data_IF_623334173507
#
_entry.id   IF_623334173507
#
_cell.length_a   1.000
_cell.length_b   1.000
_cell.length_c   1.000
_cell.angle_alpha   90.00
_cell.angle_beta   90.00
_cell.angle_gamma   90.00
#
_symmetry.space_group_name_H-M   'P 1'
#
loop_
_entity.id
_entity.type
_entity.pdbx_description
1 polymer ?
#
# COMPACT_ATOMS: atom_id res chain seq x y z
N UNK A 1 -12.78 -20.43 -19.28
CA UNK A 1 -12.65 -19.93 -17.53
C UNK A 1 -12.88 -18.19 -16.96
N UNK A 2 -13.81 -18.36 -15.82
CA UNK A 2 -14.46 -17.06 -15.92
C UNK A 2 -13.51 -16.29 -15.13
N UNK A 3 -13.28 -14.99 -15.93
CA UNK A 3 -12.33 -14.14 -15.08
C UNK A 3 -13.23 -13.82 -13.70
N UNK A 4 -12.54 -13.96 -12.60
CA UNK A 4 -12.79 -13.14 -11.40
C UNK A 4 -12.07 -11.60 -11.46
N UNK A 5 -13.17 -10.60 -12.06
CA UNK A 5 -13.18 -9.40 -11.47
C UNK A 5 -12.88 -9.08 -10.45
N UNK A 6 -11.18 -8.66 -9.96
CA UNK A 6 -11.37 -7.95 -8.78
C UNK A 6 -12.32 -6.32 -8.74
N UNK A 7 -12.96 -6.27 -8.00
CA UNK A 7 -13.61 -5.18 -7.71
C UNK A 7 -13.05 -4.55 -6.41
N UNK A 8 -12.30 -3.28 -6.98
CA UNK A 8 -11.44 -2.82 -5.69
C UNK A 8 -12.60 -1.67 -5.34
N UNK A 9 -12.73 -1.44 -4.10
CA UNK A 9 -13.74 -0.23 -3.59
C UNK A 9 -13.21 1.11 -4.44
N UNK A 10 -14.41 2.22 -4.95
CA UNK A 10 -13.05 3.43 -5.36
C UNK A 10 -13.50 4.50 -3.66
N UNK A 11 -12.24 4.65 -3.56
CA UNK A 11 -12.00 5.53 -2.41
C UNK A 11 -12.46 7.08 -3.24
N UNK A 12 -13.46 7.88 -2.02
CA UNK A 12 -13.28 9.22 -2.48
C UNK A 12 -12.43 10.14 -2.13
N UNK A 13 -12.08 11.02 -3.10
CA UNK A 13 -10.43 11.31 -3.43
C UNK A 13 -10.95 12.93 -3.74
N UNK A 14 -9.75 13.68 -3.17
CA UNK A 14 -9.95 15.37 -3.06
C UNK A 14 -10.69 15.73 -4.90
N UNK A 15 -11.48 16.50 -5.25
CA UNK A 15 -12.21 16.93 -5.79
C UNK A 15 -11.61 17.25 -7.15
N UNK A 16 -9.79 17.66 -7.05
CA UNK A 16 -8.86 18.23 -8.13
C UNK A 16 -8.74 16.95 -8.45
N UNK A 17 -8.83 15.54 -7.85
CA UNK A 17 -7.76 13.92 -7.91
C UNK A 17 -8.65 13.51 -8.67
N UNK A 18 -9.81 13.52 -8.47
CA UNK A 18 -11.06 12.12 -8.48
C UNK A 18 -10.50 11.72 -9.83
N UNK A 19 -10.16 12.04 -10.63
CA UNK A 19 -9.75 11.75 -12.34
C UNK A 19 -8.62 11.02 -12.47
N UNK A 20 -7.36 11.21 -11.67
CA UNK A 20 -6.43 10.73 -11.40
C UNK A 20 -5.72 10.37 -10.34
N UNK A 21 -6.12 9.04 -9.91
CA UNK A 21 -5.41 8.66 -8.58
C UNK A 21 -3.83 8.66 -8.93
N UNK A 22 -3.79 8.46 -9.72
CA UNK A 22 -2.11 7.92 -9.82
C UNK A 22 -1.27 9.46 -9.14
N UNK A 23 -1.78 10.54 -10.09
CA UNK A 23 -1.32 11.68 -9.60
C UNK A 23 -1.32 12.71 -7.89
N UNK A 24 -2.25 11.84 -7.14
CA UNK A 24 -2.90 12.24 -6.32
C UNK A 24 -1.89 11.17 -5.32
N UNK A 25 -1.71 9.88 -5.41
CA UNK A 25 -0.72 8.96 -4.66
C UNK A 25 0.63 9.45 -4.65
N UNK A 26 1.24 9.72 -6.09
CA UNK A 26 2.38 10.71 -6.21
C UNK A 26 2.70 11.62 -5.78
N UNK A 27 1.41 12.91 -5.16
CA UNK A 27 1.78 14.32 -4.61
C UNK A 27 1.73 13.63 -3.03
N UNK A 28 1.65 12.28 -2.78
CA UNK A 28 1.41 11.92 -1.30
C UNK A 28 2.34 11.26 -0.58
N UNK A 29 3.24 10.35 -1.63
CA UNK A 29 4.47 9.94 -1.56
C UNK A 29 5.71 11.19 -1.32
N UNK A 30 5.91 12.17 -2.67
CA UNK A 30 6.35 12.96 -2.47
C UNK A 30 6.23 14.26 -1.49
N UNK A 31 5.34 14.39 -0.82
CA UNK A 31 5.23 15.34 0.21
C UNK A 31 5.83 14.03 1.73
N UNK A 32 5.12 13.45 1.61
CA UNK A 32 5.85 12.56 3.07
C UNK A 32 7.21 12.30 2.59
N UNK A 33 8.16 12.10 1.48
CA UNK A 33 9.63 11.83 1.56
C UNK A 33 10.23 13.40 1.62
N UNK A 34 9.73 14.71 1.05
CA UNK A 34 9.90 15.64 1.89
C UNK A 34 10.07 16.32 3.21
N UNK A 35 8.85 15.48 3.70
CA UNK A 35 8.44 16.13 5.18
C UNK A 35 9.34 15.13 5.90
N UNK A 36 9.83 13.98 5.83
CA UNK A 36 10.60 12.88 6.10
C UNK A 36 12.29 13.83 6.01
N UNK A 37 12.58 13.97 5.03
CA UNK A 37 14.04 14.83 4.64
C UNK A 37 14.43 13.36 4.09
N UNK A 38 14.23 12.77 3.26
CA UNK A 38 14.12 11.18 2.42
C UNK A 38 15.17 12.05 1.43
N UNK A 39 14.29 12.73 0.61
CA UNK A 39 14.95 13.45 -0.49
C UNK A 39 16.17 14.53 -0.37
N UNK A 40 17.53 14.34 -0.31
CA UNK A 40 18.42 14.85 -0.35
C UNK A 40 18.78 15.30 -1.78
N UNK A 41 19.76 16.40 -1.94
CA UNK A 41 20.56 16.76 -3.50
C UNK A 41 21.05 15.51 -4.16
N UNK A 42 21.59 14.68 -3.21
CA UNK A 42 22.53 13.53 -3.63
C UNK A 42 21.57 12.36 -3.95
N UNK A 43 20.59 12.38 -3.74
CA UNK A 43 19.26 11.05 -3.98
C UNK A 43 18.08 11.32 -4.24
N UNK A 44 18.06 12.43 -4.97
CA UNK A 44 16.83 12.99 -4.85
C UNK A 44 16.61 12.24 -6.51
N UNK A 45 17.37 12.68 -7.58
CA UNK A 45 16.80 12.22 -8.76
C UNK A 45 16.55 10.40 -8.82
N UNK A 46 17.44 9.82 -8.39
CA UNK A 46 17.23 8.24 -7.97
C UNK A 46 16.15 7.62 -7.60
N UNK A 47 15.59 9.02 -6.19
CA UNK A 47 14.26 8.60 -5.33
C UNK A 47 13.27 8.61 -6.24
N UNK A 48 13.35 9.86 -6.90
CA UNK A 48 11.89 10.24 -8.11
C UNK A 48 11.70 9.56 -9.04
N UNK A 49 13.08 8.85 -9.39
CA UNK A 49 12.44 8.32 -11.06
C UNK A 49 12.23 7.02 -10.49
N UNK A 50 12.42 6.08 -8.95
CA UNK A 50 11.82 4.98 -8.52
C UNK A 50 10.83 5.15 -8.30
N UNK A 51 10.18 6.36 -7.13
CA UNK A 51 8.98 6.61 -7.47
C UNK A 51 7.83 6.58 -8.47
N UNK A 52 8.46 7.17 -9.63
CA UNK A 52 7.58 7.38 -10.42
C UNK A 52 7.56 5.97 -11.53
N UNK A 53 8.43 5.33 -11.39
CA UNK A 53 8.30 4.18 -12.08
C UNK A 53 7.16 2.85 -11.18
N UNK A 54 7.63 2.97 -9.89
CA UNK A 54 6.36 2.09 -9.25
C UNK A 54 4.87 2.89 -9.28
N UNK A 55 4.92 3.95 -8.93
CA UNK A 55 3.30 4.21 -9.70
C UNK A 55 2.88 4.21 -11.14
N UNK A 56 4.03 4.06 -12.15
CA UNK A 56 3.26 3.64 -13.15
C UNK A 56 3.19 2.17 -13.43
N UNK A 57 3.86 1.37 -12.88
CA UNK A 57 3.22 0.23 -12.90
C UNK A 57 2.12 -0.41 -11.94
N UNK A 58 1.88 0.42 -10.93
CA UNK A 58 0.75 0.40 -10.06
C UNK A 58 -0.64 0.69 -10.92
N UNK A 59 -0.35 1.86 -11.71
CA UNK A 59 -1.58 2.15 -12.60
C UNK A 59 -1.66 1.93 -13.61
N UNK A 60 -0.85 0.74 -14.44
CA UNK A 60 -0.89 -0.13 -14.75
C UNK A 60 -1.68 -1.52 -14.66
N UNK A 61 -0.81 -1.79 -14.19
CA UNK A 61 -1.85 -2.87 -12.95
C UNK A 61 -3.37 -2.63 -12.31
N UNK A 62 -3.74 -1.30 -12.64
CA UNK A 62 -4.95 -1.31 -11.74
C UNK A 62 -4.94 -1.26 -10.18
N UNK A 63 -4.00 -0.95 -9.46
CA UNK A 63 -4.06 -1.01 -8.03
C UNK A 63 -3.73 0.25 -7.24
N UNK A 64 -3.75 1.30 -7.65
CA UNK A 64 -3.77 2.31 -7.54
C UNK A 64 -4.26 2.96 -6.23
N UNK A 65 -5.97 2.55 -6.39
CA UNK A 65 -6.66 2.79 -5.67
C UNK A 65 -7.23 1.54 -4.38
N UNK A 66 -6.16 0.45 -4.97
CA UNK A 66 -5.96 -0.05 -3.78
C UNK A 66 -5.17 0.18 -2.94
N UNK A 67 -3.78 0.75 -3.08
CA UNK A 67 -3.22 1.24 -2.34
C UNK A 67 -3.42 2.49 -1.65
N UNK A 68 -4.00 3.27 -2.26
CA UNK A 68 -4.65 4.68 -1.06
C UNK A 68 -5.76 4.15 -0.38
N UNK A 69 -6.19 2.64 -0.86
CA UNK A 69 -7.10 2.50 0.68
C UNK A 69 -6.04 1.69 1.66
N UNK A 70 -4.97 1.14 1.45
CA UNK A 70 -4.27 0.59 2.27
C UNK A 70 -3.41 1.53 2.95
N UNK A 71 -2.84 2.68 2.23
CA UNK A 71 -2.73 3.97 3.22
C UNK A 71 -3.42 4.47 3.87
N UNK A 72 -4.73 4.33 3.42
CA UNK A 72 -5.52 5.71 4.64
C UNK A 72 -6.08 4.16 5.44
N UNK A 73 -6.30 3.35 5.75
CA UNK A 73 -6.33 2.50 6.42
C UNK A 73 -4.98 2.70 7.61
N UNK A 74 -3.70 2.63 7.35
CA UNK A 74 -2.54 2.51 8.33
C UNK A 74 -2.51 3.69 8.48
N UNK A 75 -3.08 4.32 8.09
CA UNK A 75 -2.90 5.83 8.54
C UNK A 75 -3.88 6.04 9.86
N UNK A 76 -5.16 5.40 9.71
CA UNK A 76 -5.81 5.82 10.80
C UNK A 76 -6.27 5.08 12.04
N UNK A 77 -5.11 3.83 11.54
CA UNK A 77 -4.96 2.89 12.53
C UNK A 77 -3.95 3.71 13.25
N UNK A 78 -2.84 4.08 13.18
CA UNK A 78 -1.99 4.78 13.45
C UNK A 78 -2.13 5.93 14.17
N UNK A 79 -3.06 6.75 13.63
CA UNK A 79 -3.86 8.21 14.33
C UNK A 79 -5.05 7.81 15.99
N UNK A 80 -5.34 6.42 15.55
CA UNK A 80 -6.36 5.55 17.08
C UNK A 80 -5.06 5.00 17.56
N UNK A 81 -3.70 4.96 18.31
CA UNK A 81 -2.58 4.68 18.48
C UNK A 81 -2.77 3.13 18.68
N UNK A 82 -2.93 2.77 17.86
CA UNK A 82 -2.38 1.32 17.17
C UNK A 82 -1.03 0.99 16.98
N UNK A 83 -0.40 0.01 17.25
CA UNK A 83 0.74 -0.24 17.16
C UNK A 83 1.02 -1.23 16.07
N UNK A 84 1.68 -0.75 14.48
CA UNK A 84 1.43 -1.82 13.90
C UNK A 84 2.82 -2.18 12.89
N UNK A 85 3.23 -3.57 12.47
CA UNK A 85 4.57 -3.95 11.88
C UNK A 85 4.43 -3.99 10.14
N UNK A 86 4.73 -3.54 9.31
CA UNK A 86 5.13 -3.65 8.14
C UNK A 86 6.42 -4.04 7.73
N UNK A 87 7.26 -4.77 8.08
CA UNK A 87 8.50 -4.82 7.49
C UNK A 87 8.88 -6.27 7.01
N UNK A 88 7.93 -7.20 7.00
CA UNK A 88 8.07 -8.41 6.30
C UNK A 88 7.04 -8.53 5.01
N UNK A 89 7.67 -9.48 4.23
CA UNK A 89 7.11 -10.03 3.23
C UNK A 89 7.33 -8.80 1.66
N UNK A 90 7.07 -9.32 0.13
CA UNK A 90 7.75 -9.02 -1.03
C UNK A 90 7.47 -7.15 -1.02
N UNK A 91 6.37 -6.77 -0.41
CA UNK A 91 5.76 -5.46 -0.22
C UNK A 91 7.10 -4.22 0.29
N UNK A 92 8.17 -4.93 0.88
CA UNK A 92 9.13 -4.19 1.43
C UNK A 92 9.83 -3.61 0.23
N UNK A 93 9.57 -3.92 -0.77
CA UNK A 93 10.68 -3.70 -2.15
C UNK A 93 10.21 -2.29 -2.40
N UNK A 94 9.15 -2.06 -2.26
CA UNK A 94 8.24 -0.50 -3.13
C UNK A 94 8.71 0.63 -2.08
N UNK A 95 9.49 1.31 -2.55
CA UNK A 95 9.71 2.80 -2.03
C UNK A 95 8.63 3.87 -1.81
N UNK A 96 7.38 3.62 -2.44
CA UNK A 96 6.07 4.14 -2.37
C UNK A 96 5.54 4.12 -0.71
N UNK A 97 6.13 2.70 -0.55
CA UNK A 97 5.35 1.93 0.81
C UNK A 97 6.45 2.76 1.93
N UNK A 98 7.69 2.69 1.36
CA UNK A 98 8.79 3.18 2.31
C UNK A 98 8.12 4.87 2.95
N UNK A 99 8.25 5.78 1.88
CA UNK A 99 7.86 6.66 1.29
C UNK A 99 6.48 7.07 2.75
N UNK A 100 5.37 6.34 1.91
CA UNK A 100 4.47 6.52 3.39
C UNK A 100 3.99 5.87 4.82
N UNK A 101 5.27 5.73 5.19
CA UNK A 101 5.23 4.95 6.36
C UNK A 101 4.55 3.33 6.29
N UNK A 102 4.12 2.79 5.42
CA UNK A 102 3.52 1.56 5.40
C UNK A 102 4.80 0.47 5.56
N UNK A 103 5.87 0.91 4.94
CA UNK A 103 7.27 -0.41 5.62
C UNK A 103 8.16 0.73 6.27
N UNK A 104 9.19 0.15 6.98
CA UNK A 104 10.38 0.56 7.61
C UNK A 104 11.36 0.62 6.89
N UNK A 105 11.65 -0.29 5.85
CA UNK A 105 12.87 -0.38 5.22
C UNK A 105 12.84 -0.06 3.79
N UNK A 106 13.88 0.99 3.47
CA UNK A 106 14.18 1.68 2.72
C UNK A 106 15.02 0.26 1.31
N UNK A 107 13.87 0.40 0.27
CA UNK A 107 14.23 -0.36 -0.48
C UNK A 107 15.76 -0.39 -1.49
N UNK A 108 15.68 1.01 -1.49
CA UNK A 108 17.10 1.71 -2.40
C UNK A 108 18.26 1.20 -1.58
N UNK A 109 18.48 1.36 -0.43
CA UNK A 109 19.38 1.00 0.26
C UNK A 109 19.93 -0.13 0.59
N UNK A 110 18.83 -1.26 0.23
CA UNK A 110 19.12 -2.69 0.55
C UNK A 110 18.67 -3.78 -1.17
N UNK A 111 18.78 -2.24 -1.93
CA UNK A 111 18.87 -2.76 -3.80
C UNK A 111 17.53 -4.01 -3.56
N UNK A 112 16.49 -3.60 -3.33
CA UNK A 112 15.31 -4.42 -2.96
C UNK A 112 14.94 -4.20 -4.58
N UNK A 113 14.72 -5.22 -5.56
CA UNK A 113 13.50 -5.51 -6.64
C UNK A 113 12.31 -4.99 -6.58
N UNK A 114 11.71 -3.77 -6.61
CA UNK A 114 10.16 -3.67 -6.95
C UNK A 114 9.64 -4.98 -7.55
N UNK A 115 9.98 -5.60 -8.95
CA UNK A 115 9.30 -6.59 -9.68
C UNK A 115 9.35 -7.93 -8.98
N UNK A 116 9.91 -7.98 -7.68
CA UNK A 116 9.37 -9.11 -6.82
C UNK A 116 7.93 -9.03 -6.22
N UNK A 117 7.63 -7.52 -5.82
CA UNK A 117 6.61 -7.22 -5.04
C UNK A 117 5.01 -7.09 -6.18
N UNK A 118 5.79 -6.36 -7.34
CA UNK A 118 4.61 -6.08 -8.41
C UNK A 118 5.39 -5.95 -9.56
N UNK A 119 4.76 -7.54 -10.75
CA UNK A 119 5.18 -7.47 -12.17
C UNK A 119 4.26 -6.92 -12.98
N UNK A 120 3.80 -6.62 -13.95
CA UNK A 120 3.02 -6.02 -14.58
C UNK A 120 2.95 -7.50 -15.95
N UNK A 121 3.86 -8.16 -16.00
CA UNK A 121 3.58 -9.35 -16.33
C UNK A 121 3.06 -10.90 -15.69
N UNK A 122 3.23 -10.51 -14.49
CA UNK A 122 2.44 -11.43 -13.53
C UNK A 122 1.18 -10.76 -13.17
N UNK A 123 -0.08 -11.74 -13.21
CA UNK A 123 -1.40 -10.95 -13.22
C UNK A 123 -1.50 -11.86 -11.62
N UNK A 124 -0.79 -11.15 -10.56
CA UNK A 124 -0.77 -11.55 -8.83
C UNK A 124 -1.62 -10.00 -8.44
N UNK A 125 -3.02 -10.60 -8.00
CA UNK A 125 -2.84 -9.03 -6.81
C UNK A 125 -2.03 -9.16 -5.96
N UNK A 126 -1.61 -7.54 -5.47
CA UNK A 126 -0.48 -7.61 -4.90
C UNK A 126 -0.79 -7.84 -3.55
N UNK A 127 0.06 -8.81 -2.52
CA UNK A 127 -0.18 -9.22 -1.39
C UNK A 127 0.28 -8.53 -0.38
N UNK A 128 -0.15 -7.46 0.73
CA UNK A 128 0.52 -6.37 1.41
C UNK A 128 0.05 -7.00 2.88
N UNK A 129 1.43 -7.65 3.73
CA UNK A 129 1.14 -8.32 4.93
C UNK A 129 1.35 -7.17 6.05
N UNK A 130 0.82 -7.03 6.71
CA UNK A 130 0.56 -6.19 8.23
C UNK A 130 -0.20 -6.96 9.26
N UNK A 131 1.14 -6.73 10.44
CA UNK A 131 0.94 -7.75 11.66
C UNK A 131 0.49 -6.22 12.53
N UNK A 132 -0.47 -6.87 13.07
CA UNK A 132 -1.39 -6.14 14.14
C UNK A 132 -1.11 -7.17 15.87
N UNK A 133 -1.04 -6.28 17.10
CA UNK A 133 -1.43 -6.94 18.16
C UNK A 133 -2.72 -7.97 18.22
N UNK A 134 -3.14 -8.56 18.92
CA UNK A 134 -4.59 -9.23 19.33
C UNK A 134 -5.73 -7.92 19.24
N UNK A 135 -5.49 -6.99 20.25
CA UNK A 135 -6.12 -5.95 20.44
C UNK A 135 -6.32 -5.32 19.00
N UNK A 136 -5.96 -5.38 17.98
CA UNK A 136 -5.50 -4.10 17.13
C UNK A 136 -5.80 -4.99 15.97
N UNK A 137 -5.92 -6.02 15.61
CA UNK A 137 -6.04 -7.20 14.69
C UNK A 137 -7.69 -6.96 14.50
N UNK A 138 -8.60 -7.16 15.94
CA UNK A 138 -9.58 -6.70 15.99
C UNK A 138 -10.63 -5.70 15.93
N UNK A 139 -9.61 -4.49 15.99
CA UNK A 139 -10.08 -3.34 15.68
C UNK A 139 -9.74 -2.91 14.18
N UNK A 140 -8.93 -3.50 13.49
CA UNK A 140 -9.16 -3.11 12.21
C UNK A 140 -10.27 -4.08 11.63
N UNK A 141 -10.58 -5.14 11.79
CA UNK A 141 -12.05 -5.71 11.17
C UNK A 141 -12.85 -5.06 11.36
N UNK A 142 -13.04 -4.76 12.67
CA UNK A 142 -14.34 -3.86 13.18
C UNK A 142 -14.39 -2.36 12.32
N UNK A 143 -13.12 -1.74 11.68
CA UNK A 143 -13.00 -0.71 10.93
C UNK A 143 -13.35 -0.79 9.55
N UNK A 144 -12.60 -1.73 8.95
CA UNK A 144 -12.99 -2.04 7.95
C UNK A 144 -14.32 -2.91 7.32
N UNK A 145 -15.29 -3.43 8.53
CA UNK A 145 -16.81 -3.62 8.59
C UNK A 145 -17.43 -2.57 8.99
N UNK A 146 -17.17 -1.58 9.21
CA UNK A 146 -17.63 0.02 9.47
C UNK A 146 -17.97 0.17 8.06
N UNK A 147 -16.52 0.38 7.68
CA UNK A 147 -16.43 1.11 6.32
C UNK A 147 -17.00 0.86 5.04
N UNK A 148 -16.33 -0.35 4.63
CA UNK A 148 -17.03 -1.21 3.58
C UNK A 148 -18.04 -2.10 3.91
N UNK A 149 -18.99 -2.50 5.01
CA UNK A 149 -19.72 -3.15 5.13
C UNK A 149 -19.49 -4.87 5.02
N UNK A 150 -20.23 -5.72 6.29
CA UNK A 150 -19.94 -7.37 6.62
C UNK A 150 -19.78 -8.13 5.49
N UNK A 151 -20.92 -7.62 4.02
CA UNK A 151 -20.41 -8.22 3.17
C UNK A 151 -19.52 -8.72 2.36
N UNK A 152 -18.65 -7.16 2.32
CA UNK A 152 -17.75 -7.12 1.58
C UNK A 152 -16.41 -7.80 2.26
N UNK A 153 -16.52 -8.31 3.08
CA UNK A 153 -15.16 -9.23 4.05
C UNK A 153 -15.20 -10.40 4.18
N UNK A 154 -14.17 -11.20 3.86
CA UNK A 154 -14.35 -12.94 3.91
C UNK A 154 -13.22 -13.00 4.85
N UNK A 155 -13.24 -13.83 6.01
CA UNK A 155 -12.05 -14.70 7.07
C UNK A 155 -11.19 -15.62 5.99
N UNK A 156 -10.38 -15.87 5.69
CA UNK A 156 -9.74 -17.10 5.57
C UNK A 156 -8.87 -17.55 6.53
N UNK A 157 -10.06 -19.10 6.36
CA UNK A 157 -9.35 -20.19 7.40
C UNK A 157 -9.00 -21.01 7.51
N UNK A 158 -7.40 -21.19 7.54
CA UNK A 158 -6.94 -22.29 7.33
C UNK A 158 -6.99 -23.48 8.57
N UNK A 159 -7.16 -24.41 7.69
CA UNK A 159 -7.14 -25.82 8.42
C UNK A 159 -6.31 -26.78 8.52
N UNK A 160 -5.60 -26.38 9.97
CA UNK A 160 -4.63 -27.86 9.95
C UNK A 160 -4.59 -28.58 10.50
N UNK A 161 -3.98 -30.01 10.25
CA UNK A 161 -4.60 -31.31 11.18
C UNK A 161 -3.05 -31.84 11.87
N UNK A 162 -3.39 -31.64 13.49
CA UNK A 162 -2.07 -32.12 14.36
C UNK A 162 -1.69 -33.30 13.55
#
# INVERSE_FOLDING_TARGET
MNEYKINIPRLKLPKKFAKSPAKYLRKMVIDNAEGRGLLTPENRDEYLQRIDHEIAVFERCGYVEYLLGVVKMTKEMSLSGMSYFAGRGVFSASLVFYCLLITNIDPIRYDLLFERFLNPDRINMPDVDIDFDDDGRYRVFQYIEEKYGKEQISHVITYGTM
#
